data_IF_558325182719
#
_entry.id   IF_558325182719
#
_cell.length_a   1.000
_cell.length_b   1.000
_cell.length_c   1.000
_cell.angle_alpha   90.00
_cell.angle_beta   90.00
_cell.angle_gamma   90.00
#
_symmetry.space_group_name_H-M   'P 1'
#
loop_
_entity.id
_entity.type
_entity.pdbx_description
1 polymer ?
#
# COMPACT_ATOMS: atom_id res chain seq x y z
N UNK A 1 -27.99 43.55 -24.28
CA UNK A 1 -28.80 43.05 -24.91
C UNK A 1 -28.97 41.40 -24.18
N UNK A 2 -30.39 41.47 -23.74
CA UNK A 2 -30.77 40.25 -22.99
C UNK A 2 -31.02 38.93 -24.15
N UNK A 3 -31.06 37.39 -23.54
CA UNK A 3 -31.62 36.87 -23.90
C UNK A 3 -32.16 35.79 -23.04
N UNK A 4 -32.92 36.07 -22.50
CA UNK A 4 -33.99 35.07 -21.59
C UNK A 4 -34.25 33.58 -22.71
N UNK A 5 -34.26 32.73 -22.27
CA UNK A 5 -35.14 31.12 -22.54
C UNK A 5 -34.59 30.32 -21.47
N UNK A 6 -35.62 29.40 -21.02
CA UNK A 6 -37.35 29.39 -20.46
C UNK A 6 -37.15 28.51 -19.31
N UNK A 7 -38.47 28.74 -18.48
CA UNK A 7 -38.72 28.05 -17.01
C UNK A 7 -38.93 26.53 -17.58
N UNK A 8 -38.71 25.27 -17.33
CA UNK A 8 -39.31 23.88 -17.22
C UNK A 8 -39.95 24.28 -16.19
N UNK A 9 -41.80 23.53 -16.33
CA UNK A 9 -42.34 23.37 -15.20
C UNK A 9 -42.11 22.48 -14.39
N UNK A 10 -42.24 22.47 -13.64
CA UNK A 10 -42.12 21.03 -12.51
C UNK A 10 -43.90 20.94 -12.60
N UNK A 11 -44.47 19.70 -13.09
CA UNK A 11 -45.30 18.99 -12.38
C UNK A 11 -45.37 17.28 -12.21
N UNK A 12 -45.70 17.01 -10.64
CA UNK A 12 -45.87 16.03 -10.57
C UNK A 12 -47.80 16.33 -10.32
N UNK A 13 -48.26 14.63 -10.40
CA UNK A 13 -48.05 14.02 -9.54
C UNK A 13 -48.46 12.79 -10.14
N UNK A 14 -47.98 11.48 -9.31
CA UNK A 14 -48.53 9.90 -9.16
C UNK A 14 -50.20 9.80 -9.53
N UNK A 15 -50.78 9.04 -10.55
CA UNK A 15 -52.49 8.81 -10.32
C UNK A 15 -52.43 7.89 -10.90
N UNK A 16 -51.58 7.18 -12.38
CA UNK A 16 -51.82 6.38 -13.40
C UNK A 16 -51.65 4.92 -13.06
N UNK A 17 -51.38 3.67 -11.65
CA UNK A 17 -51.21 2.65 -11.34
C UNK A 17 -52.81 2.02 -11.03
N UNK A 18 -53.91 2.57 -11.17
CA UNK A 18 -55.30 2.64 -10.72
C UNK A 18 -55.93 2.04 -12.53
N UNK A 19 -55.44 2.61 -13.30
CA UNK A 19 -56.37 2.98 -14.61
C UNK A 19 -55.94 2.00 -15.41
N UNK A 20 -54.68 1.35 -15.06
CA UNK A 20 -54.21 -0.26 -16.05
C UNK A 20 -54.81 -1.26 -15.59
N UNK A 21 -55.10 -1.61 -14.47
CA UNK A 21 -55.85 -2.79 -13.68
C UNK A 21 -57.32 -2.76 -14.62
N UNK A 22 -58.12 -2.19 -14.75
CA UNK A 22 -59.14 -1.61 -15.41
C UNK A 22 -59.56 -2.17 -17.11
N UNK A 23 -58.10 -1.38 -17.78
CA UNK A 23 -57.86 -1.20 -19.32
C UNK A 23 -57.23 -2.97 -19.51
N UNK A 24 -56.35 -3.67 -18.80
CA UNK A 24 -56.28 -4.66 -19.03
C UNK A 24 -57.04 -5.75 -18.92
N UNK A 25 -57.99 -5.25 -17.88
CA UNK A 25 -59.17 -6.49 -18.03
C UNK A 25 -59.83 -6.12 -19.00
N UNK A 26 -60.79 -5.08 -19.74
CA UNK A 26 -61.22 -4.62 -20.90
C UNK A 26 -60.39 -5.48 -22.07
N UNK A 27 -59.41 -5.21 -22.41
CA UNK A 27 -58.95 -5.04 -23.65
C UNK A 27 -57.85 -6.26 -23.81
N UNK A 28 -57.59 -7.32 -23.04
CA UNK A 28 -56.93 -8.40 -23.59
C UNK A 28 -58.02 -10.20 -24.06
N UNK A 29 -58.24 -9.93 -24.49
CA UNK A 29 -58.32 -11.36 -24.97
C UNK A 29 -59.02 -12.70 -24.13
N UNK A 30 -58.37 -12.77 -23.61
CA UNK A 30 -58.74 -13.63 -22.46
C UNK A 30 -59.46 -13.16 -21.51
N UNK A 31 -59.51 -11.73 -21.21
CA UNK A 31 -60.23 -11.20 -20.21
C UNK A 31 -62.19 -10.51 -20.39
N UNK A 32 -62.01 -10.92 -21.76
CA UNK A 32 -63.47 -10.89 -22.75
C UNK A 32 -64.08 -12.62 -22.61
N UNK A 33 -63.02 -13.55 -22.89
CA UNK A 33 -63.74 -14.67 -22.77
C UNK A 33 -64.04 -14.95 -20.92
N UNK A 34 -63.61 -14.60 -19.90
CA UNK A 34 -64.11 -15.00 -18.71
C UNK A 34 -65.33 -13.81 -18.25
N UNK A 35 -65.23 -12.39 -18.37
CA UNK A 35 -66.45 -11.95 -18.44
C UNK A 35 -67.64 -12.07 -19.30
N UNK A 36 -67.35 -13.00 -20.93
CA UNK A 36 -68.70 -13.32 -21.27
C UNK A 36 -69.51 -14.68 -20.56
N UNK A 37 -68.41 -15.46 -20.28
CA UNK A 37 -68.47 -16.81 -19.16
C UNK A 37 -69.53 -16.56 -18.17
N UNK A 38 -68.96 -15.47 -17.21
CA UNK A 38 -69.74 -14.83 -16.54
C UNK A 38 -70.89 -14.75 -16.56
N UNK A 39 -70.79 -13.28 -17.42
CA UNK A 39 -72.29 -12.62 -18.08
C UNK A 39 -73.51 -13.70 -18.05
N UNK A 40 -73.01 -14.62 -19.35
CA UNK A 40 -74.17 -16.11 -19.58
C UNK A 40 -74.74 -16.79 -18.31
N UNK A 41 -73.36 -17.22 -17.30
CA UNK A 41 -74.13 -18.13 -16.09
C UNK A 41 -75.24 -17.13 -15.55
N UNK A 42 -74.69 -15.45 -15.71
CA UNK A 42 -75.36 -14.43 -14.85
C UNK A 42 -77.23 -14.74 -15.29
N UNK A 43 -77.10 -14.20 -16.81
CA UNK A 43 -78.11 -14.20 -17.80
C UNK A 43 -79.00 -15.54 -17.26
N UNK A 44 -78.88 -16.60 -17.61
CA UNK A 44 -79.15 -18.36 -16.96
C UNK A 44 -79.48 -18.26 -15.79
N UNK A 45 -78.64 -17.50 -14.59
CA UNK A 45 -78.86 -17.88 -13.45
C UNK A 45 -80.40 -16.86 -13.23
N UNK A 46 -80.76 -15.61 -13.59
CA UNK A 46 -81.65 -15.00 -13.17
C UNK A 46 -82.78 -15.32 -13.91
N UNK A 47 -82.53 -15.74 -15.56
CA UNK A 47 -83.68 -16.36 -15.97
C UNK A 47 -84.37 -17.73 -15.32
N UNK A 48 -83.39 -18.48 -14.48
CA UNK A 48 -83.63 -19.48 -14.03
C UNK A 48 -84.51 -19.31 -12.73
N UNK A 49 -84.06 -17.93 -12.03
CA UNK A 49 -84.63 -17.48 -10.66
C UNK A 49 -86.28 -17.07 -11.48
N UNK A 50 -86.69 -16.44 -11.90
CA UNK A 50 -87.81 -15.74 -12.71
C UNK A 50 -89.09 -17.03 -12.65
N UNK A 51 -88.97 -17.97 -13.83
CA UNK A 51 -89.67 -18.83 -14.42
C UNK A 51 -89.19 -20.35 -13.65
N UNK A 52 -90.46 -20.77 -12.82
CA UNK A 52 -90.08 -22.33 -13.28
C UNK A 52 -91.88 -23.31 -13.66
N UNK A 53 -91.53 -23.98 -14.68
CA UNK A 53 -90.59 -25.24 -14.49
C UNK A 53 -89.66 -25.01 -16.09
N UNK A 54 -88.67 -25.45 -15.80
CA UNK A 54 -87.66 -25.17 -17.12
C UNK A 54 -87.70 -26.30 -17.86
N UNK A 55 -87.43 -26.73 -19.15
CA UNK A 55 -87.67 -27.58 -19.95
C UNK A 55 -85.68 -28.02 -19.77
N UNK A 56 -85.88 -29.43 -20.20
CA UNK A 56 -84.76 -30.30 -19.89
C UNK A 56 -83.77 -29.90 -20.50
N UNK A 57 -83.64 -29.23 -21.89
CA UNK A 57 -82.45 -28.62 -22.55
C UNK A 57 -81.49 -27.26 -21.81
N UNK A 58 -82.07 -26.67 -20.94
CA UNK A 58 -81.87 -25.99 -20.34
C UNK A 58 -80.97 -26.52 -18.51
N UNK A 59 -81.32 -27.32 -18.68
CA UNK A 59 -79.96 -28.54 -17.70
C UNK A 59 -78.76 -28.68 -18.62
N UNK A 60 -79.24 -29.10 -19.85
CA UNK A 60 -77.84 -29.22 -20.29
C UNK A 60 -76.94 -28.29 -20.68
N UNK A 61 -77.38 -27.38 -21.17
CA UNK A 61 -77.18 -26.15 -21.29
C UNK A 61 -76.24 -25.32 -19.88
N UNK A 62 -77.17 -25.55 -18.55
CA UNK A 62 -75.72 -25.11 -17.28
C UNK A 62 -74.97 -25.89 -17.11
N UNK A 63 -74.96 -27.41 -17.23
CA UNK A 63 -74.10 -28.29 -17.21
C UNK A 63 -73.01 -28.20 -18.09
N UNK A 64 -72.98 -27.94 -19.44
CA UNK A 64 -71.85 -27.28 -20.73
C UNK A 64 -71.47 -25.93 -20.36
N UNK A 65 -71.96 -24.98 -19.59
CA UNK A 65 -71.61 -23.76 -19.18
C UNK A 65 -70.80 -23.89 -17.83
N UNK A 66 -70.99 -24.97 -16.76
CA UNK A 66 -70.18 -25.21 -15.81
C UNK A 66 -68.92 -25.69 -16.21
N UNK A 67 -69.09 -26.80 -16.81
CA UNK A 67 -68.19 -27.50 -17.58
C UNK A 67 -66.69 -26.15 -18.20
N UNK A 68 -67.73 -25.16 -19.12
CA UNK A 68 -66.76 -24.59 -19.83
C UNK A 68 -66.04 -23.27 -18.74
N UNK A 69 -66.88 -23.41 -17.69
CA UNK A 69 -66.07 -22.49 -16.80
C UNK A 69 -65.36 -22.95 -15.85
N UNK A 70 -65.06 -24.29 -15.32
CA UNK A 70 -64.19 -25.02 -15.32
C UNK A 70 -62.75 -25.16 -15.72
N UNK A 71 -63.82 -25.61 -17.23
CA UNK A 71 -62.09 -25.52 -18.10
C UNK A 71 -61.07 -24.35 -18.29
N UNK A 72 -62.19 -22.99 -18.03
CA UNK A 72 -61.32 -21.69 -18.66
C UNK A 72 -60.72 -20.89 -17.05
N UNK A 73 -61.44 -21.72 -15.89
CA UNK A 73 -60.61 -21.72 -14.78
C UNK A 73 -59.40 -22.41 -14.36
N UNK A 74 -59.14 -23.08 -14.69
CA UNK A 74 -58.24 -24.42 -14.83
C UNK A 74 -57.23 -23.87 -16.27
N UNK A 75 -57.53 -23.47 -17.38
CA UNK A 75 -56.69 -22.89 -18.22
C UNK A 75 -56.03 -21.37 -17.40
N UNK A 76 -56.90 -20.63 -17.21
CA UNK A 76 -56.78 -19.21 -16.39
C UNK A 76 -55.18 -19.37 -15.27
N UNK A 77 -55.33 -20.13 -14.00
CA UNK A 77 -54.91 -20.21 -12.58
C UNK A 77 -53.49 -21.59 -13.56
N UNK A 78 -53.60 -21.79 -14.67
CA UNK A 78 -52.23 -22.32 -15.11
C UNK A 78 -51.38 -21.39 -15.77
N UNK A 79 -52.01 -20.43 -16.76
CA UNK A 79 -51.19 -19.52 -17.59
C UNK A 79 -50.94 -18.53 -16.09
N UNK A 80 -51.83 -18.49 -15.26
CA UNK A 80 -51.07 -17.20 -13.63
C UNK A 80 -50.11 -17.91 -13.36
N UNK A 81 -49.95 -19.50 -13.00
CA UNK A 81 -48.66 -20.05 -12.48
C UNK A 81 -47.58 -19.84 -13.34
N UNK A 82 -47.74 -20.29 -14.56
CA UNK A 82 -46.89 -20.14 -15.23
C UNK A 82 -45.88 -18.12 -15.67
N UNK A 83 -46.91 -17.36 -15.38
CA UNK A 83 -46.42 -16.24 -15.41
C UNK A 83 -46.23 -15.75 -14.00
N UNK A 84 -46.56 -16.53 -13.06
CA UNK A 84 -45.85 -15.83 -12.36
C UNK A 84 -44.56 -16.24 -11.39
N UNK A 85 -44.56 -17.82 -12.05
CA UNK A 85 -43.39 -18.54 -11.86
C UNK A 85 -41.66 -17.97 -12.89
N UNK A 86 -42.52 -17.41 -13.87
CA UNK A 86 -41.53 -16.40 -14.80
C UNK A 86 -40.93 -15.23 -14.29
N UNK A 87 -41.92 -14.64 -13.69
CA UNK A 87 -41.36 -13.50 -12.69
C UNK A 87 -41.03 -13.61 -11.22
N UNK A 88 -40.85 -14.73 -11.14
CA UNK A 88 -40.43 -15.25 -9.36
C UNK A 88 -39.19 -15.61 -10.14
N UNK A 89 -38.98 -16.07 -10.51
CA UNK A 89 -37.50 -16.81 -11.69
C UNK A 89 -36.95 -15.83 -12.36
N UNK A 90 -37.31 -14.71 -12.72
CA UNK A 90 -36.51 -13.15 -12.94
C UNK A 90 -35.86 -12.67 -11.72
N UNK A 91 -36.69 -12.81 -10.96
CA UNK A 91 -36.56 -12.27 -9.56
C UNK A 91 -35.53 -12.74 -8.36
N UNK A 92 -35.32 -14.45 -8.31
CA UNK A 92 -34.89 -14.75 -8.13
C UNK A 92 -33.65 -15.17 -8.85
N UNK A 93 -33.52 -15.59 -10.42
CA UNK A 93 -32.63 -15.21 -10.84
C UNK A 93 -31.60 -14.49 -10.87
N UNK A 94 -31.75 -12.96 -10.66
CA UNK A 94 -31.26 -11.95 -9.92
C UNK A 94 -30.86 -11.59 -9.01
N UNK A 95 -31.44 -12.08 -8.09
CA UNK A 95 -31.26 -11.97 -6.39
C UNK A 95 -30.06 -13.17 -6.66
N UNK A 96 -29.90 -14.06 -7.23
CA UNK A 96 -29.05 -15.35 -6.91
C UNK A 96 -28.27 -14.99 -7.47
N UNK A 97 -27.68 -14.71 -8.61
CA UNK A 97 -26.54 -13.94 -9.84
C UNK A 97 -25.80 -13.35 -8.71
N UNK A 98 -26.76 -12.35 -7.94
CA UNK A 98 -25.29 -10.94 -7.45
C UNK A 98 -25.48 -11.38 -6.07
N UNK A 99 -25.84 -12.70 -5.03
CA UNK A 99 -25.42 -13.37 -4.06
C UNK A 99 -24.20 -14.53 -4.42
N UNK A 100 -24.09 -15.12 -5.63
CA UNK A 100 -23.37 -16.03 -5.74
C UNK A 100 -21.76 -15.55 -6.35
N UNK A 101 -22.36 -14.17 -7.12
CA UNK A 101 -21.21 -13.25 -7.42
C UNK A 101 -20.47 -12.94 -6.78
N UNK A 102 -21.16 -12.34 -5.25
CA UNK A 102 -20.73 -11.74 -4.07
C UNK A 102 -19.91 -12.56 -3.16
N UNK A 103 -20.12 -14.59 -3.60
CA UNK A 103 -19.52 -15.30 -2.34
C UNK A 103 -18.43 -15.61 -2.90
N UNK A 104 -18.66 -15.36 -4.71
CA UNK A 104 -17.42 -15.64 -4.97
C UNK A 104 -16.19 -13.96 -5.42
N UNK A 105 -16.22 -13.62 -5.33
CA UNK A 105 -16.00 -12.23 -6.00
C UNK A 105 -15.21 -11.34 -4.72
N UNK A 106 -15.98 -11.45 -3.32
CA UNK A 106 -15.45 -10.91 -1.86
C UNK A 106 -14.66 -11.34 -1.84
N UNK A 107 -14.14 -13.19 -1.63
CA UNK A 107 -12.99 -13.61 -1.62
C UNK A 107 -11.95 -13.92 -2.26
N UNK A 108 -12.37 -13.83 -3.67
CA UNK A 108 -11.41 -13.29 -4.65
C UNK A 108 -10.49 -11.75 -4.90
N UNK A 109 -11.23 -10.89 -4.24
CA UNK A 109 -10.65 -9.56 -4.40
C UNK A 109 -9.78 -9.83 -2.79
N UNK A 110 -10.73 -10.42 -1.82
CA UNK A 110 -9.49 -10.49 -0.55
C UNK A 110 -8.00 -11.39 -0.61
N UNK A 111 -8.18 -12.26 -1.88
CA UNK A 111 -6.92 -13.17 -1.61
C UNK A 111 -5.97 -12.12 -2.62
N UNK A 112 -6.28 -11.72 -3.45
CA UNK A 112 -5.66 -10.55 -4.48
C UNK A 112 -5.10 -9.86 -3.58
N UNK A 113 -6.00 -8.59 -2.15
CA UNK A 113 -5.46 -7.88 -1.36
C UNK A 113 -4.34 -8.66 -0.55
N UNK A 114 -4.54 -9.51 -0.04
CA UNK A 114 -3.43 -10.35 0.45
C UNK A 114 -2.47 -10.99 -0.05
N UNK A 115 -2.24 -11.77 -0.73
CA UNK A 115 -1.13 -11.42 -2.08
C UNK A 115 -0.26 -10.51 -2.02
N UNK A 116 -1.13 -9.23 -2.69
CA UNK A 116 -0.14 -7.77 -3.02
C UNK A 116 0.17 -7.64 -1.30
N UNK A 117 -0.57 -7.85 -0.54
CA UNK A 117 0.16 -7.34 1.06
C UNK A 117 1.58 -8.07 1.53
N UNK A 118 1.43 -9.24 1.22
CA UNK A 118 2.30 -10.22 1.45
C UNK A 118 3.81 -10.11 0.76
N UNK A 119 3.07 -9.98 -0.82
CA UNK A 119 4.52 -9.87 -1.71
C UNK A 119 5.18 -8.53 -1.61
N UNK A 120 4.29 -7.37 -1.29
CA UNK A 120 5.08 -5.85 -1.24
C UNK A 120 5.28 -6.27 0.49
N UNK A 121 5.14 -6.61 1.55
CA UNK A 121 5.90 -7.14 3.00
C UNK A 121 7.39 -7.54 3.09
N UNK A 122 6.84 -8.64 1.80
CA UNK A 122 7.90 -9.36 1.84
C UNK A 122 9.36 -8.90 1.03
N UNK A 123 9.08 -8.02 -0.11
CA UNK A 123 9.82 -7.13 -0.94
C UNK A 123 10.37 -5.83 0.07
N UNK A 124 9.38 -5.40 0.69
CA UNK A 124 10.28 -4.14 1.55
C UNK A 124 11.30 -4.95 3.22
N UNK A 125 10.85 -5.59 3.67
CA UNK A 125 11.74 -6.46 4.52
C UNK A 125 13.05 -7.11 3.62
N UNK A 126 13.02 -7.52 2.66
CA UNK A 126 13.83 -8.26 1.64
C UNK A 126 14.94 -6.62 1.55
N UNK A 127 14.29 -5.18 0.84
CA UNK A 127 15.25 -4.47 0.73
C UNK A 127 15.66 -3.41 1.79
N UNK A 128 15.31 -3.75 2.91
CA UNK A 128 15.80 -3.42 4.11
C UNK A 128 16.65 -4.06 5.05
N UNK A 129 17.00 -5.52 4.39
CA UNK A 129 17.78 -6.37 4.93
C UNK A 129 19.40 -6.06 3.88
N UNK A 130 19.05 -6.15 2.28
CA UNK A 130 19.96 -5.81 1.79
C UNK A 130 20.93 -4.49 2.03
N UNK A 131 20.11 -3.38 1.92
CA UNK A 131 20.38 -1.95 2.50
C UNK A 131 21.25 -1.97 3.61
N UNK A 132 20.88 -2.59 4.80
CA UNK A 132 21.52 -3.10 6.11
C UNK A 132 22.87 -3.94 6.10
N UNK A 133 22.78 -5.13 5.16
CA UNK A 133 24.21 -5.84 5.02
C UNK A 133 25.04 -4.97 3.98
N UNK A 134 25.05 -4.12 3.25
CA UNK A 134 25.58 -3.25 2.41
C UNK A 134 26.66 -2.45 2.86
N UNK A 135 25.86 -1.85 4.27
CA UNK A 135 26.10 -0.57 5.19
C UNK A 135 26.85 -1.32 5.95
N UNK A 136 27.00 -2.34 6.47
CA UNK A 136 27.41 -2.98 7.74
C UNK A 136 28.81 -3.48 6.76
N UNK A 137 28.57 -3.71 5.36
CA UNK A 137 29.87 -4.08 4.89
C UNK A 137 30.78 -3.05 4.40
N UNK A 138 30.07 -2.00 3.65
CA UNK A 138 30.61 -0.12 4.33
C UNK A 138 31.59 -0.30 5.74
N UNK A 139 30.91 -0.43 6.82
CA UNK A 139 31.19 -0.03 8.24
C UNK A 139 32.50 -1.34 8.28
N UNK A 140 32.27 -2.35 7.84
CA UNK A 140 33.63 -3.50 7.79
C UNK A 140 35.13 -2.91 6.94
N UNK A 141 34.51 -2.66 6.02
CA UNK A 141 35.74 -2.38 5.41
C UNK A 141 36.57 -1.01 6.09
N UNK A 142 35.12 0.04 6.54
CA UNK A 142 35.88 1.67 6.95
C UNK A 142 36.77 0.76 7.59
N UNK A 143 36.42 0.24 9.09
CA UNK A 143 37.20 -0.68 10.27
C UNK A 143 38.55 -1.20 9.91
N UNK A 144 38.74 -1.97 8.53
CA UNK A 144 39.54 -2.79 8.17
C UNK A 144 40.67 -1.40 7.95
N UNK A 145 40.03 -0.47 7.00
CA UNK A 145 41.21 0.19 6.40
C UNK A 145 41.74 1.30 7.77
N UNK A 146 40.90 1.75 9.05
CA UNK A 146 41.67 2.05 9.94
C UNK A 146 42.28 1.22 10.79
N UNK A 147 42.34 -0.13 10.61
CA UNK A 147 43.06 -0.96 11.48
C UNK A 147 43.92 -1.22 10.88
N UNK A 148 44.04 -1.53 9.77
CA UNK A 148 45.67 -1.46 8.95
C UNK A 148 46.17 -0.49 8.59
N UNK A 149 46.08 0.83 8.76
CA UNK A 149 46.84 2.09 9.06
C UNK A 149 47.14 2.63 10.10
N UNK A 150 46.60 2.11 11.24
CA UNK A 150 47.06 2.30 13.00
C UNK A 150 47.95 1.26 12.68
N UNK A 151 48.01 0.19 12.22
CA UNK A 151 49.11 -1.10 12.34
C UNK A 151 50.34 -0.71 11.26
N UNK A 152 50.31 0.27 10.42
CA UNK A 152 51.61 0.51 9.83
C UNK A 152 52.00 1.91 10.19
N UNK A 153 51.17 2.45 10.73
CA UNK A 153 51.76 3.98 11.82
C UNK A 153 52.46 2.82 12.77
N UNK A 154 51.81 2.25 13.41
CA UNK A 154 52.82 1.64 15.22
C UNK A 154 53.97 0.86 14.44
N UNK A 155 54.15 -0.18 13.19
CA UNK A 155 55.19 -0.69 12.52
C UNK A 155 55.98 0.89 12.28
N UNK A 156 55.94 2.09 11.68
CA UNK A 156 56.99 3.19 11.79
C UNK A 156 57.44 3.42 12.54
N UNK A 157 56.83 3.13 13.77
CA UNK A 157 57.21 3.47 14.84
C UNK A 157 56.25 5.09 15.18
N UNK A 158 54.78 5.61 14.81
CA UNK A 158 54.53 6.71 14.52
C UNK A 158 55.97 8.08 14.14
N UNK A 159 56.69 7.75 12.68
CA UNK A 159 57.22 8.42 12.38
C UNK A 159 56.30 8.34 11.17
N UNK A 160 56.90 9.82 9.80
CA UNK A 160 55.77 9.71 8.46
C UNK A 160 54.76 9.52 8.20
N UNK A 161 53.85 9.79 9.90
CA UNK A 161 52.23 9.91 10.01
C UNK A 161 51.86 10.52 8.71
N UNK A 162 51.98 11.67 8.36
CA UNK A 162 51.01 12.03 7.30
C UNK A 162 51.53 11.60 5.66
N UNK A 163 52.73 11.17 5.77
CA UNK A 163 52.70 10.35 4.59
C UNK A 163 52.18 9.11 4.42
N UNK A 164 52.23 8.11 5.06
CA UNK A 164 51.28 7.10 5.13
C UNK A 164 49.68 7.50 5.13
N UNK A 165 49.37 8.48 6.07
CA UNK A 165 47.91 8.60 5.76
C UNK A 165 47.70 9.11 4.13
N UNK A 166 48.14 9.89 3.88
CA UNK A 166 48.23 10.69 2.26
C UNK A 166 47.91 9.31 1.60
N UNK A 167 49.27 8.30 1.31
CA UNK A 167 49.66 7.12 0.40
C UNK A 167 48.15 6.75 0.46
N UNK A 168 47.77 6.21 2.07
CA UNK A 168 46.29 5.53 2.42
C UNK A 168 45.10 6.54 1.78
N UNK A 169 45.07 7.56 1.75
CA UNK A 169 43.96 8.52 1.58
C UNK A 169 43.83 8.42 -0.17
N UNK A 170 44.84 8.56 -0.87
CA UNK A 170 44.98 8.40 -2.35
C UNK A 170 44.97 7.44 -3.20
N UNK A 171 45.17 6.41 -2.36
CA UNK A 171 44.96 4.76 -2.67
C UNK A 171 43.33 4.13 -2.53
N UNK A 172 42.87 4.71 -1.38
CA UNK A 172 41.73 4.05 -1.04
C UNK A 172 40.63 5.13 -1.68
N UNK A 173 40.74 6.51 -1.52
CA UNK A 173 40.15 7.55 -2.64
C UNK A 173 39.64 6.87 -3.64
N UNK A 174 40.22 6.44 -4.65
CA UNK A 174 39.91 5.73 -6.17
C UNK A 174 38.35 5.33 -5.53
N UNK A 175 38.43 4.40 -4.92
CA UNK A 175 37.16 3.84 -4.75
C UNK A 175 36.09 3.87 -3.81
N UNK A 176 36.44 5.18 -2.60
CA UNK A 176 35.56 5.57 -2.10
C UNK A 176 35.72 7.43 -2.49
N UNK A 177 35.08 7.83 -2.97
CA UNK A 177 35.45 9.18 -3.45
C UNK A 177 34.96 10.20 -2.31
N UNK A 178 35.77 10.89 -1.54
CA UNK A 178 34.99 11.70 -0.74
C UNK A 178 35.80 10.98 0.92
N UNK A 179 36.14 10.22 0.56
CA UNK A 179 37.18 9.39 1.78
C UNK A 179 37.88 10.70 2.27
N UNK A 180 38.33 10.57 3.77
CA UNK A 180 38.81 11.93 4.53
C UNK A 180 39.46 10.71 5.85
N UNK A 181 40.70 11.06 6.58
CA UNK A 181 41.31 10.06 7.21
C UNK A 181 42.34 11.21 8.37
N UNK A 182 41.95 10.69 9.45
CA UNK A 182 42.28 12.06 10.40
C UNK A 182 43.20 10.73 11.68
N UNK A 183 44.24 11.66 12.35
CA UNK A 183 45.14 10.77 13.09
C UNK A 183 44.90 11.81 14.26
N UNK A 184 44.22 11.29 15.78
CA UNK A 184 43.55 11.92 16.42
C UNK A 184 44.77 11.07 17.87
N UNK A 185 45.67 12.46 18.35
CA UNK A 185 45.70 12.01 19.55
C UNK A 185 45.33 11.09 20.49
N UNK A 186 45.32 10.33 21.70
CA UNK A 186 44.68 9.79 22.60
C UNK A 186 45.78 9.56 23.77
N UNK A 187 45.46 10.21 24.91
CA UNK A 187 45.93 10.21 26.43
C UNK A 187 45.11 9.37 27.32
N UNK A 188 44.28 8.21 26.89
CA UNK A 188 43.78 7.40 27.94
C UNK A 188 43.85 5.74 27.59
N UNK A 189 44.27 4.86 28.91
CA UNK A 189 44.22 3.83 28.76
C UNK A 189 42.97 2.89 28.17
N UNK A 190 43.46 2.12 27.71
CA UNK A 190 42.25 1.16 27.52
C UNK A 190 41.56 0.17 28.33
N UNK A 191 40.31 0.50 28.85
CA UNK A 191 39.47 0.00 29.89
C UNK A 191 38.77 1.00 30.52
N UNK A 192 39.67 2.46 30.57
CA UNK A 192 38.85 3.93 30.86
C UNK A 192 38.14 4.37 30.13
N UNK A 193 37.00 4.28 30.57
CA UNK A 193 35.61 5.45 30.44
C UNK A 193 36.18 7.08 30.53
N UNK A 194 36.48 7.89 29.78
CA UNK A 194 37.01 9.13 29.89
C UNK A 194 37.45 9.75 28.80
N UNK A 195 36.83 11.07 28.95
CA UNK A 195 36.84 12.29 27.82
C UNK A 195 38.12 12.43 27.85
N UNK A 196 38.72 12.21 26.68
CA UNK A 196 39.99 13.44 25.87
C UNK A 196 39.95 14.54 26.14
N UNK A 197 40.97 15.36 26.58
CA UNK A 197 40.99 16.00 25.77
C UNK A 197 41.31 16.92 24.80
N UNK A 198 39.92 17.75 23.75
CA UNK A 198 40.09 18.30 22.27
C UNK A 198 41.63 18.85 22.05
N UNK A 199 42.42 18.27 21.09
CA UNK A 199 43.70 18.40 20.32
C UNK A 199 43.47 18.32 19.17
N UNK A 200 44.29 19.22 18.33
CA UNK A 200 44.35 19.42 16.82
C UNK A 200 44.77 17.57 16.33
N UNK A 201 44.27 16.85 15.19
CA UNK A 201 44.63 15.87 15.10
C UNK A 201 46.12 16.25 14.55
N UNK A 202 47.24 14.96 14.77
CA UNK A 202 48.44 14.74 14.28
C UNK A 202 48.31 14.91 12.91
N UNK A 203 47.28 14.39 12.21
CA UNK A 203 47.50 14.61 10.87
C UNK A 203 46.01 14.34 10.23
N UNK A 204 45.39 15.44 9.34
CA UNK A 204 44.02 15.52 8.66
C UNK A 204 44.45 14.82 7.26
N UNK A 205 43.84 14.36 6.15
CA UNK A 205 44.09 14.27 4.81
C UNK A 205 42.67 14.00 4.04
N UNK A 206 42.51 14.28 3.08
CA UNK A 206 41.14 14.18 2.51
C UNK A 206 40.40 15.26 2.30
N UNK A 207 38.83 15.59 1.39
CA UNK A 207 38.35 16.87 1.54
C UNK A 207 37.63 17.47 2.68
N UNK A 208 37.47 16.65 3.55
CA UNK A 208 36.47 17.19 5.33
C UNK A 208 35.14 17.65 4.58
N UNK A 209 34.89 17.55 3.45
CA UNK A 209 33.34 18.01 3.20
C UNK A 209 32.57 17.78 4.02
N UNK A 210 32.42 17.03 4.39
CA UNK A 210 31.21 16.16 5.18
C UNK A 210 31.24 16.90 6.37
N UNK A 211 32.33 17.34 7.06
CA UNK A 211 32.40 17.37 8.80
C UNK A 211 33.78 18.06 8.56
N UNK A 212 34.44 18.90 9.73
CA UNK A 212 35.55 19.43 10.24
C UNK A 212 36.23 17.55 11.01
N UNK A 213 37.53 17.88 10.61
CA UNK A 213 38.39 16.66 11.22
C UNK A 213 38.13 16.49 12.70
N UNK A 214 38.18 15.38 12.97
CA UNK A 214 37.91 15.07 15.12
C UNK A 214 39.16 15.56 15.87
N UNK A 215 38.43 16.40 16.35
CA UNK A 215 39.24 17.14 17.50
C UNK A 215 39.82 15.80 19.08
N UNK A 216 38.65 15.46 18.82
CA UNK A 216 38.80 14.08 20.18
C UNK A 216 37.68 13.14 19.89
N UNK A 217 37.61 11.86 20.74
CA UNK A 217 37.69 10.72 20.54
C UNK A 217 36.54 10.40 21.42
N UNK A 218 34.86 9.80 21.51
CA UNK A 218 34.31 10.26 22.22
C UNK A 218 34.50 9.09 23.43
N UNK A 219 34.38 8.80 24.52
CA UNK A 219 34.46 8.28 25.65
C UNK A 219 33.95 6.60 25.74
N UNK A 220 33.01 6.84 24.61
CA UNK A 220 32.10 5.56 24.17
C UNK A 220 32.72 4.97 23.53
N UNK A 221 33.81 5.06 22.61
CA UNK A 221 34.71 4.20 21.50
C UNK A 221 35.79 3.55 22.44
N UNK A 222 36.19 2.35 23.10
CA UNK A 222 36.66 1.40 23.17
C UNK A 222 38.18 1.15 22.60
N UNK A 223 39.18 0.88 23.10
CA UNK A 223 40.16 0.52 21.99
C UNK A 223 40.02 -0.76 21.32
N UNK A 224 38.65 -1.56 21.17
CA UNK A 224 38.18 -2.39 20.33
C UNK A 224 37.77 -1.77 18.72
N UNK A 225 37.86 -0.51 18.99
CA UNK A 225 37.32 0.61 17.33
C UNK A 225 36.24 0.68 17.67
N UNK A 226 35.62 1.39 16.63
CA UNK A 226 34.27 1.69 16.01
C UNK A 226 34.15 1.43 15.08
N UNK A 227 32.93 0.98 14.23
CA UNK A 227 32.48 1.80 12.93
C UNK A 227 30.96 1.50 12.92
N UNK A 228 30.81 2.63 12.52
CA UNK A 228 29.34 3.16 12.52
C UNK A 228 28.96 3.73 11.75
N UNK A 229 27.66 3.96 10.89
CA UNK A 229 26.82 4.65 10.08
C UNK A 229 26.36 6.15 11.47
N UNK A 230 26.88 7.09 10.94
CA UNK A 230 26.19 8.68 11.64
C UNK A 230 25.82 9.37 10.28
N UNK A 231 24.97 10.12 11.11
CA UNK A 231 24.10 11.65 10.13
C UNK A 231 24.79 12.95 10.44
N UNK A 232 25.14 13.57 9.10
CA UNK A 232 25.02 15.11 9.28
C UNK A 232 24.25 16.00 8.58
N UNK A 233 24.21 17.09 8.94
CA UNK A 233 23.75 18.00 7.97
C UNK A 233 24.10 19.26 7.51
N UNK A 234 23.59 19.59 6.62
CA UNK A 234 24.76 20.90 5.91
C UNK A 234 23.26 21.62 5.55
N UNK A 235 23.54 23.20 6.28
CA UNK A 235 22.58 23.75 5.92
C UNK A 235 22.38 24.51 4.59
N UNK A 236 21.35 24.21 3.76
CA UNK A 236 20.99 24.64 2.82
C UNK A 236 20.99 26.51 2.65
N UNK A 237 21.51 26.70 1.92
CA UNK A 237 20.99 28.54 1.49
C UNK A 237 19.89 28.81 1.28
N UNK A 238 19.42 29.57 1.97
CA UNK A 238 17.62 30.15 2.02
C UNK A 238 16.66 29.52 2.37
N UNK A 239 17.09 27.76 2.80
CA UNK A 239 16.09 26.83 3.38
C UNK A 239 15.94 27.21 4.63
N UNK A 240 14.66 27.02 5.40
CA UNK A 240 14.76 26.25 6.78
C UNK A 240 15.10 25.03 7.69
N UNK A 241 15.04 24.00 6.50
CA UNK A 241 15.85 22.64 6.75
C UNK A 241 16.71 22.40 6.55
N UNK A 242 17.43 21.84 7.03
CA UNK A 242 18.72 21.28 6.83
C UNK A 242 18.84 19.99 6.16
N UNK A 243 20.36 19.56 4.60
CA UNK A 243 19.79 18.15 4.01
C UNK A 243 20.84 17.28 4.58
N UNK A 244 19.94 16.46 5.37
CA UNK A 244 20.85 15.49 6.02
C UNK A 244 21.38 14.51 5.38
N UNK A 245 23.04 14.19 5.69
CA UNK A 245 23.37 12.92 4.77
C UNK A 245 24.17 12.22 5.58
N UNK A 246 24.83 10.87 5.11
CA UNK A 246 24.97 10.08 6.02
C UNK A 246 26.92 9.47 5.76
N UNK A 247 26.90 9.60 6.51
CA UNK A 247 28.42 8.59 6.16
C UNK A 247 28.87 7.18 7.01
N UNK A 248 29.93 6.55 6.92
CA UNK A 248 30.04 5.89 7.84
C UNK A 248 31.41 6.12 8.28
N UNK A 249 31.80 5.86 9.59
CA UNK A 249 33.05 6.74 10.54
C UNK A 249 33.36 5.46 11.04
N UNK A 250 34.58 5.24 11.09
CA UNK A 250 35.67 3.68 12.08
C UNK A 250 36.74 5.04 12.92
N UNK A 251 36.62 4.42 13.58
CA UNK A 251 38.09 4.04 14.60
C UNK A 251 38.79 3.22 15.09
N UNK A 252 39.98 3.29 15.08
CA UNK A 252 40.55 2.05 15.04
C UNK A 252 41.97 2.83 16.17
N UNK A 253 42.42 1.61 17.05
CA UNK A 253 43.47 2.34 17.83
C UNK A 253 44.99 0.89 17.74
N UNK A 254 46.08 1.95 17.71
CA UNK A 254 47.48 0.82 17.78
C UNK A 254 46.80 -0.09 18.53
N UNK A 255 47.91 -1.39 18.76
CA UNK A 255 48.19 -2.32 19.57
C UNK A 255 48.86 -2.20 20.69
N UNK A 256 48.30 -1.52 21.94
CA UNK A 256 48.68 -0.63 22.71
C UNK A 256 47.62 -0.61 23.72
N UNK A 257 48.07 -0.92 25.56
CA UNK A 257 47.01 -0.97 26.50
C UNK A 257 47.14 0.60 26.52
N UNK A 258 47.88 1.56 26.29
CA UNK A 258 48.06 2.76 26.59
C UNK A 258 48.12 3.90 24.89
N UNK A 259 47.34 3.60 24.08
CA UNK A 259 47.63 4.15 22.89
C UNK A 259 47.53 5.77 23.09
N UNK A 260 48.81 5.89 22.09
CA UNK A 260 49.03 7.49 22.04
C UNK A 260 47.97 8.25 20.80
N UNK A 261 47.38 7.46 20.06
CA UNK A 261 46.71 8.06 18.96
C UNK A 261 45.23 6.78 18.50
N UNK A 262 44.24 7.43 18.03
CA UNK A 262 43.45 6.83 17.35
C UNK A 262 43.43 7.38 15.67
N UNK A 263 43.10 6.46 14.77
CA UNK A 263 42.96 6.81 13.45
C UNK A 263 41.32 6.80 12.91
N UNK A 264 40.75 7.80 12.57
CA UNK A 264 40.08 7.71 12.62
C UNK A 264 39.13 8.03 10.94
N UNK A 265 38.33 7.41 10.09
CA UNK A 265 38.34 6.87 8.53
C UNK A 265 36.64 7.16 8.56
N UNK A 266 36.88 8.13 7.70
CA UNK A 266 35.15 8.99 7.13
C UNK A 266 35.30 8.28 5.39
N UNK A 267 34.08 7.71 5.57
CA UNK A 267 33.83 7.27 3.79
C UNK A 267 32.15 8.07 4.30
N UNK A 268 32.02 9.16 3.19
CA UNK A 268 30.63 9.72 3.38
C UNK A 268 30.00 8.99 2.15
N UNK A 269 28.97 8.64 1.97
CA UNK A 269 27.63 8.41 1.10
C UNK A 269 27.38 9.24 0.19
N UNK A 270 28.43 9.51 -0.68
CA UNK A 270 27.52 10.51 -2.05
C UNK A 270 27.04 9.84 -2.89
N UNK A 271 26.76 10.52 -3.69
CA UNK A 271 25.86 9.95 -5.41
C UNK A 271 26.12 8.96 -6.01
N UNK A 272 27.88 8.62 -6.51
CA UNK A 272 28.86 7.73 -6.80
C UNK A 272 27.91 6.34 -5.97
N UNK A 273 28.19 6.27 -4.29
CA UNK A 273 27.94 4.88 -3.45
C UNK A 273 26.76 4.89 -3.94
N UNK A 274 25.15 5.61 -3.49
CA UNK A 274 24.16 5.34 -3.83
C UNK A 274 23.68 4.76 -5.19
N UNK A 275 24.46 5.54 -6.52
CA UNK A 275 24.18 4.42 -7.82
C UNK A 275 24.89 3.31 -7.32
N UNK A 276 25.82 3.23 -7.01
CA UNK A 276 26.30 1.29 -7.25
C UNK A 276 25.38 1.04 -6.50
N UNK A 277 24.63 1.09 -4.91
CA UNK A 277 23.77 0.53 -4.11
C UNK A 277 22.39 0.03 -5.14
N UNK A 278 22.24 1.40 -5.75
CA UNK A 278 20.42 1.26 -6.72
C UNK A 278 21.71 -0.09 -7.90
N UNK A 279 22.55 -0.08 -8.28
CA UNK A 279 22.88 -0.61 -9.60
C UNK A 279 22.53 -2.43 -9.25
N UNK A 280 23.43 -2.51 -7.91
CA UNK A 280 23.92 -3.93 -7.34
C UNK A 280 22.70 -4.14 -6.59
N UNK A 281 21.76 -3.73 -6.19
CA UNK A 281 20.31 -3.48 -5.20
C UNK A 281 19.13 -3.70 -5.86
N UNK A 282 18.97 -2.63 -6.72
CA UNK A 282 17.48 -2.30 -7.51
C UNK A 282 16.61 -1.28 -6.34
N UNK A 283 17.38 -1.59 -5.20
CA UNK A 283 16.64 -0.34 -4.20
C UNK A 283 17.70 1.04 -4.39
N UNK A 284 16.53 2.45 -4.59
CA UNK A 284 16.95 3.79 -4.36
C UNK A 284 16.88 4.11 -3.09
N UNK A 285 18.49 5.11 -2.22
CA UNK A 285 18.01 5.72 -0.69
C UNK A 285 16.80 6.82 -1.64
N UNK A 286 16.28 7.06 -0.82
CA UNK A 286 15.69 8.38 -1.49
C UNK A 286 16.03 9.31 -0.20
N UNK A 287 15.26 9.70 1.08
CA UNK A 287 15.64 10.84 1.90
C UNK A 287 15.88 10.15 3.16
N UNK A 288 16.95 10.68 3.64
CA UNK A 288 16.89 10.43 5.13
C UNK A 288 16.62 12.30 6.07
N UNK A 289 15.89 11.08 7.01
CA UNK A 289 15.61 12.09 8.11
C UNK A 289 16.26 11.52 9.60
N UNK A 290 16.19 12.68 10.01
CA UNK A 290 16.58 12.50 11.36
C UNK A 290 15.33 12.25 12.50
N UNK A 291 14.80 10.80 12.62
CA UNK A 291 13.80 11.00 13.84
C UNK A 291 14.12 11.39 15.16
N UNK A 292 13.27 12.57 15.75
CA UNK A 292 14.14 12.59 17.37
C UNK A 292 13.83 12.06 18.03
N UNK A 293 14.74 11.60 19.07
CA UNK A 293 14.41 10.65 20.23
C UNK A 293 13.22 10.55 20.83
N UNK A 294 12.00 10.09 20.85
CA UNK A 294 10.72 10.04 22.14
C UNK A 294 11.20 10.23 23.31
N UNK A 295 11.35 11.49 24.13
CA UNK A 295 11.25 11.39 25.29
C UNK A 295 10.73 10.97 26.42
#
# INVERSE_FOLDING_TARGET
MARSRARRPLLAPALDQQTGLVHALRYTLPGRLIVVGVAIRLVILIIGAIAAPLPMFLAVADTVAALAIAVGAVYFVVRLFIAAKRRLLWRVRRKLILSYIFVGFIPAILIVVFFLLGGFLLFYNLSSYLVQSRIRALSDEARFIARSTALEIQRAGGRDVTAIVSGRQANAGQQFPGMSLAVVPINRPCGETGADVATAPIAAVGPWAHADPPHMIPSWIDCAGFGGLLAYSHPIPNAKDSEVHILVRAVAFPDSPLPGYAVVVDLPVNDVVTRRLRSETGVELGHVTVVPAAD
#
